data_IF_006831077218
#
_entry.id   IF_006831077218
#
_cell.length_a   1.000
_cell.length_b   1.000
_cell.length_c   1.000
_cell.angle_alpha   90.00
_cell.angle_beta   90.00
_cell.angle_gamma   90.00
#
_symmetry.space_group_name_H-M   'P 1'
#
loop_
_entity.id
_entity.type
_entity.pdbx_description
1 polymer ?
#
# COMPACT_ATOMS: atom_id res chain seq x y z
N UNK A 1 -22.58 -8.06 -34.24
CA UNK A 1 -21.29 -7.21 -33.67
C UNK A 1 -21.52 -7.12 -32.39
N UNK A 2 -20.02 -6.24 -32.03
CA UNK A 2 -20.27 -6.07 -30.55
C UNK A 2 -21.59 -5.35 -30.04
N UNK A 3 -21.83 -5.63 -29.05
CA UNK A 3 -23.10 -4.63 -28.48
C UNK A 3 -22.52 -3.79 -28.21
N UNK A 4 -23.44 -2.40 -28.87
CA UNK A 4 -23.25 -0.87 -28.57
C UNK A 4 -23.53 -0.03 -27.61
N UNK A 5 -23.58 1.40 -27.09
CA UNK A 5 -23.92 1.86 -25.61
C UNK A 5 -23.56 3.05 -26.32
N UNK A 6 -25.37 3.72 -25.81
CA UNK A 6 -25.06 4.97 -25.81
C UNK A 6 -25.77 5.54 -24.37
N UNK A 7 -24.68 6.47 -24.31
CA UNK A 7 -24.97 7.53 -23.02
C UNK A 7 -26.04 8.49 -22.96
N UNK A 8 -26.83 8.09 -21.84
CA UNK A 8 -28.44 9.01 -22.47
C UNK A 8 -27.91 10.45 -21.93
N UNK A 9 -28.07 11.66 -22.53
CA UNK A 9 -27.16 12.93 -22.44
C UNK A 9 -26.52 13.23 -21.63
N UNK A 10 -25.53 12.74 -22.24
CA UNK A 10 -24.14 13.25 -21.93
C UNK A 10 -23.03 13.62 -23.04
N UNK A 11 -23.13 15.20 -22.67
CA UNK A 11 -22.78 15.88 -23.70
C UNK A 11 -21.52 16.28 -24.27
N UNK A 12 -20.88 15.38 -23.84
CA UNK A 12 -19.22 14.64 -25.20
C UNK A 12 -19.13 13.92 -25.25
N UNK A 13 -20.26 12.38 -24.96
CA UNK A 13 -20.45 10.84 -25.73
C UNK A 13 -21.26 10.67 -26.38
N UNK A 14 -22.10 11.56 -27.57
CA UNK A 14 -23.10 11.38 -28.68
C UNK A 14 -22.98 9.83 -28.91
N UNK A 15 -22.07 9.50 -29.29
CA UNK A 15 -21.71 8.28 -30.26
C UNK A 15 -21.91 6.93 -29.59
N UNK A 16 -22.65 5.80 -30.09
CA UNK A 16 -22.27 4.67 -29.58
C UNK A 16 -21.13 4.02 -29.09
N UNK A 17 -21.02 3.86 -27.27
CA UNK A 17 -19.59 3.17 -27.31
C UNK A 17 -19.43 2.04 -27.11
N UNK A 18 -18.25 1.25 -26.87
CA UNK A 18 -18.28 -0.55 -26.74
C UNK A 18 -18.45 -0.47 -25.41
N UNK A 19 -18.49 -2.01 -25.04
CA UNK A 19 -18.38 -2.33 -23.30
C UNK A 19 -16.40 -1.97 -22.84
N UNK A 20 -15.52 -2.21 -24.06
CA UNK A 20 -14.37 -2.14 -23.62
C UNK A 20 -13.90 -0.09 -23.26
N UNK A 21 -14.62 0.65 -24.34
CA UNK A 21 -14.42 1.73 -24.10
C UNK A 21 -15.15 2.36 -22.77
N UNK A 22 -16.38 1.96 -22.33
CA UNK A 22 -16.81 1.91 -20.92
C UNK A 22 -16.39 1.66 -20.19
N UNK A 23 -15.01 0.84 -19.82
CA UNK A 23 -14.19 0.47 -18.74
C UNK A 23 -13.25 1.32 -18.61
N UNK A 24 -12.57 1.40 -20.15
CA UNK A 24 -11.27 3.03 -20.13
C UNK A 24 -12.22 4.26 -19.63
N UNK A 25 -13.04 4.26 -20.01
CA UNK A 25 -13.89 5.89 -18.98
C UNK A 25 -14.38 5.45 -17.71
N UNK A 26 -14.66 4.43 -16.94
CA UNK A 26 -14.65 4.42 -15.89
C UNK A 26 -13.35 4.11 -15.06
N UNK A 27 -12.60 3.59 -15.69
CA UNK A 27 -11.13 3.09 -15.58
C UNK A 27 -10.62 4.63 -15.38
N UNK A 28 -10.41 5.59 -15.98
CA UNK A 28 -9.87 7.30 -16.17
C UNK A 28 -10.70 7.73 -15.23
N UNK A 29 -11.69 7.49 -14.48
CA UNK A 29 -12.55 8.74 -14.01
C UNK A 29 -13.70 9.62 -14.59
N UNK A 30 -13.37 9.19 -15.85
CA UNK A 30 -14.33 10.03 -17.22
C UNK A 30 -15.61 9.85 -16.40
N UNK A 31 -16.16 8.78 -15.92
CA UNK A 31 -17.40 8.01 -15.80
C UNK A 31 -17.86 7.37 -14.66
N UNK A 32 -19.16 7.59 -14.34
CA UNK A 32 -19.67 6.71 -12.99
C UNK A 32 -20.01 5.74 -13.39
N UNK A 33 -19.85 4.37 -12.51
CA UNK A 33 -20.11 3.56 -12.46
C UNK A 33 -21.80 3.03 -12.75
N UNK A 34 -21.96 3.85 -12.11
CA UNK A 34 -24.01 4.29 -12.02
C UNK A 34 -24.36 4.98 -12.90
N UNK A 35 -23.68 5.18 -13.77
CA UNK A 35 -24.37 6.37 -15.20
C UNK A 35 -25.66 5.16 -16.08
N UNK A 36 -26.11 5.94 -16.36
CA UNK A 36 -27.55 4.61 -17.36
C UNK A 36 -26.94 4.84 -18.75
N UNK A 37 -26.43 3.24 -19.39
CA UNK A 37 -26.13 3.14 -20.53
C UNK A 37 -27.64 2.99 -21.45
N UNK A 38 -27.80 3.13 -22.65
CA UNK A 38 -28.93 2.08 -23.09
C UNK A 38 -28.15 1.39 -24.46
N UNK A 39 -28.85 -0.18 -24.14
CA UNK A 39 -28.01 -1.17 -25.68
C UNK A 39 -28.97 -0.73 -26.86
N UNK A 40 -28.07 -0.18 -28.10
CA UNK A 40 -28.64 -0.42 -29.26
C UNK A 40 -29.20 -1.16 -29.99
N UNK A 41 -28.44 -2.69 -29.31
CA UNK A 41 -29.07 -3.64 -30.02
C UNK A 41 -30.82 -4.54 -29.40
N UNK A 42 -31.02 -3.85 -28.11
CA UNK A 42 -32.21 -4.38 -27.55
C UNK A 42 -32.96 -3.52 -26.41
N UNK A 43 -32.06 -1.80 -26.82
CA UNK A 43 -33.49 -0.92 -26.64
C UNK A 43 -33.15 -0.72 -25.03
N UNK A 44 -32.40 -1.77 -24.40
CA UNK A 44 -32.82 -2.12 -22.59
C UNK A 44 -31.40 -1.24 -21.46
N UNK A 45 -32.46 -0.64 -21.12
CA UNK A 45 -31.15 0.19 -19.91
C UNK A 45 -30.50 -0.22 -19.05
N UNK A 46 -29.04 -0.45 -18.72
CA UNK A 46 -28.27 -0.60 -17.81
C UNK A 46 -27.29 -0.24 -17.18
N UNK A 47 -27.24 -0.05 -16.26
CA UNK A 47 -25.79 0.53 -15.52
C UNK A 47 -24.49 0.43 -16.12
N UNK A 48 -23.46 1.53 -16.12
CA UNK A 48 -22.26 0.83 -16.72
C UNK A 48 -21.21 0.04 -16.06
N UNK A 49 -21.52 -0.27 -14.59
CA UNK A 49 -20.99 -1.03 -13.60
C UNK A 49 -21.02 -2.24 -14.07
N UNK A 50 -22.86 -2.45 -14.12
CA UNK A 50 -23.62 -3.86 -14.29
C UNK A 50 -23.21 -4.21 -16.02
N UNK A 51 -22.76 -3.44 -17.02
CA UNK A 51 -22.50 -3.86 -18.42
C UNK A 51 -20.86 -4.25 -18.04
N UNK A 52 -20.04 -3.48 -17.88
CA UNK A 52 -18.41 -3.66 -17.25
C UNK A 52 -18.12 -4.60 -16.28
N UNK A 53 -19.37 -5.47 -15.45
CA UNK A 53 -19.17 -6.56 -14.72
C UNK A 53 -18.05 -7.69 -15.17
N UNK A 54 -17.18 -8.47 -14.61
CA UNK A 54 -16.64 -9.69 -15.05
C UNK A 54 -16.07 -9.23 -16.08
N UNK A 55 -15.78 -8.14 -17.09
CA UNK A 55 -14.59 -7.91 -17.54
C UNK A 55 -13.14 -7.85 -16.56
N UNK A 56 -12.06 -8.73 -17.53
CA UNK A 56 -10.49 -8.08 -17.57
C UNK A 56 -10.27 -6.49 -17.76
N UNK A 57 -8.90 -6.44 -17.26
CA UNK A 57 -8.91 -4.91 -18.04
C UNK A 57 -8.46 -5.17 -19.39
N UNK A 58 -8.82 -4.23 -20.46
CA UNK A 58 -8.16 -4.59 -21.24
C UNK A 58 -6.74 -3.98 -21.92
N UNK A 59 -5.83 -4.61 -22.61
CA UNK A 59 -4.84 -4.04 -23.09
C UNK A 59 -4.78 -2.64 -24.02
N UNK A 60 -4.74 -1.50 -23.48
CA UNK A 60 -4.05 -0.66 -24.36
C UNK A 60 -4.56 -0.18 -25.55
N UNK A 61 -5.89 1.00 -25.24
CA UNK A 61 -6.55 1.11 -26.72
C UNK A 61 -5.62 2.73 -27.10
N UNK A 62 -5.33 2.58 -28.26
CA UNK A 62 -4.45 3.58 -28.80
C UNK A 62 -6.05 4.69 -29.11
N UNK A 63 -6.51 5.23 -28.05
CA UNK A 63 -7.65 6.32 -28.89
C UNK A 63 -7.36 7.57 -28.47
N UNK A 64 -6.53 8.79 -29.04
CA UNK A 64 -5.95 9.80 -29.38
C UNK A 64 -7.05 11.03 -28.68
N UNK A 65 -7.30 11.53 -27.84
CA UNK A 65 -7.23 12.69 -27.04
C UNK A 65 -7.77 13.75 -28.22
N UNK A 66 -9.26 14.21 -28.55
CA UNK A 66 -9.43 15.92 -28.78
C UNK A 66 -9.45 16.16 -27.62
N UNK A 67 -8.48 17.36 -27.94
CA UNK A 67 -7.83 18.47 -26.73
C UNK A 67 -9.05 19.37 -25.75
N UNK A 68 -9.14 19.02 -24.76
CA UNK A 68 -9.77 19.90 -24.07
C UNK A 68 -9.48 21.30 -24.04
N UNK A 69 -9.79 22.45 -24.05
CA UNK A 69 -9.54 23.65 -24.11
C UNK A 69 -9.72 24.26 -22.89
N UNK A 70 -8.95 23.75 -21.88
CA UNK A 70 -8.87 24.56 -20.61
C UNK A 70 -9.54 26.38 -20.48
N UNK A 71 -10.71 26.48 -20.17
CA UNK A 71 -11.05 27.81 -19.77
C UNK A 71 -10.69 28.35 -18.26
N UNK A 72 -9.67 28.95 -18.63
CA UNK A 72 -9.06 29.58 -17.13
C UNK A 72 -10.00 31.11 -16.52
N UNK A 73 -10.21 30.89 -15.65
CA UNK A 73 -10.89 32.31 -15.39
C UNK A 73 -10.15 33.32 -15.25
N UNK A 74 -10.30 34.22 -16.06
CA UNK A 74 -9.06 35.81 -15.80
C UNK A 74 -9.20 36.31 -14.28
N UNK A 75 -8.32 36.06 -13.65
CA UNK A 75 -8.24 37.11 -12.69
C UNK A 75 -7.00 37.86 -12.27
N UNK A 76 -7.34 38.81 -12.81
CA UNK A 76 -5.65 39.74 -12.91
C UNK A 76 -5.73 40.95 -11.53
N UNK A 77 -4.68 40.19 -10.46
CA UNK A 77 -4.08 40.79 -9.38
C UNK A 77 -2.63 41.37 -9.84
N UNK A 78 -2.31 42.62 -8.79
CA UNK A 78 -1.02 43.50 -9.29
C UNK A 78 0.28 42.39 -8.80
N UNK A 79 1.29 42.71 -9.72
CA UNK A 79 2.49 42.32 -9.74
C UNK A 79 3.81 42.85 -8.56
N UNK A 80 4.10 41.97 -8.22
CA UNK A 80 4.42 42.37 -6.89
C UNK A 80 5.60 41.60 -6.53
N UNK A 81 7.08 41.77 -6.61
CA UNK A 81 8.34 41.29 -6.37
C UNK A 81 8.33 39.77 -5.61
N UNK A 82 9.55 39.43 -6.90
CA UNK A 82 10.29 38.30 -6.38
C UNK A 82 11.29 38.60 -5.49
N UNK A 83 11.54 37.45 -4.53
CA UNK A 83 12.72 37.63 -4.07
C UNK A 83 12.79 35.78 -2.92
N UNK A 84 13.21 34.91 -3.68
CA UNK A 84 13.83 34.09 -2.90
C UNK A 84 13.83 33.73 -1.33
N UNK A 85 13.28 32.71 -1.10
CA UNK A 85 13.71 31.58 -0.06
C UNK A 85 13.30 30.49 -0.39
N UNK A 86 13.79 29.29 -1.15
CA UNK A 86 13.38 28.31 -1.46
C UNK A 86 13.40 27.44 -0.56
N UNK A 87 12.82 27.15 0.50
CA UNK A 87 12.70 25.68 1.83
C UNK A 87 11.86 24.85 0.67
N UNK A 88 12.27 23.46 -0.01
CA UNK A 88 11.65 22.84 -0.33
C UNK A 88 10.96 22.05 0.80
N UNK A 89 9.60 22.68 0.76
CA UNK A 89 8.22 22.19 1.20
C UNK A 89 7.83 21.11 0.24
N UNK A 90 8.04 19.65 0.03
CA UNK A 90 7.60 19.09 -0.07
C UNK A 90 5.91 19.09 -0.15
N UNK A 91 5.42 19.90 -1.00
CA UNK A 91 4.01 19.94 -1.34
C UNK A 91 3.61 18.42 -2.13
N UNK A 92 3.57 17.50 -1.53
CA UNK A 92 2.87 16.36 -1.57
C UNK A 92 1.17 16.14 -2.28
N UNK A 93 1.58 16.33 -3.66
CA UNK A 93 0.42 16.74 -4.53
C UNK A 93 -0.34 15.23 -4.68
N UNK A 94 -1.22 15.90 -4.16
CA UNK A 94 -2.38 14.16 -3.47
C UNK A 94 -2.69 13.41 -4.77
N UNK A 95 -1.98 12.59 -5.23
CA UNK A 95 -2.60 11.44 -5.97
C UNK A 95 -2.12 10.19 -5.45
N UNK A 96 -2.76 9.61 -4.23
CA UNK A 96 -2.64 8.89 -3.31
C UNK A 96 -2.88 7.83 -4.26
N UNK A 97 -1.52 6.76 -4.73
CA UNK A 97 -1.57 5.30 -5.55
C UNK A 97 -1.84 4.68 -4.36
N UNK A 98 -2.95 4.66 -3.56
CA UNK A 98 -3.85 3.51 -3.06
C UNK A 98 -3.71 2.34 -3.57
N UNK A 99 -2.41 1.57 -2.73
CA UNK A 99 -2.36 0.18 -3.14
C UNK A 99 -4.06 -0.90 -2.72
N UNK A 100 -3.93 -1.67 -2.95
CA UNK A 100 -5.77 -2.45 -3.04
C UNK A 100 -4.91 -3.84 -2.28
N UNK A 101 -5.55 -4.05 -1.26
CA UNK A 101 -5.54 -5.77 -0.95
C UNK A 101 -6.66 -6.39 -2.52
N UNK A 102 -5.93 -7.86 -2.47
CA UNK A 102 -6.70 -9.28 -3.03
C UNK A 102 -7.97 -8.98 -3.14
N UNK A 103 -8.62 -8.38 -1.80
CA UNK A 103 -10.03 -8.08 -1.59
C UNK A 103 -10.72 -6.72 -2.20
N UNK A 104 -9.72 -6.14 -2.75
CA UNK A 104 -10.19 -4.89 -3.13
C UNK A 104 -10.30 -4.03 -2.07
N UNK A 105 -9.71 -4.17 -0.71
CA UNK A 105 -9.96 -2.73 -0.33
C UNK A 105 -8.15 -2.19 -0.07
N UNK A 106 -8.51 -0.60 0.09
CA UNK A 106 -7.58 0.29 0.12
C UNK A 106 -6.46 -0.05 1.65
N UNK A 107 -5.20 -0.11 1.05
CA UNK A 107 -4.17 -0.31 1.87
C UNK A 107 -3.76 0.94 2.09
N UNK A 108 -4.04 1.61 3.60
CA UNK A 108 -3.71 2.85 4.66
C UNK A 108 -2.54 2.86 4.66
N UNK A 109 -1.95 1.33 5.31
CA UNK A 109 -0.41 1.38 5.75
C UNK A 109 -0.05 0.13 5.24
N UNK A 110 1.18 0.43 4.28
CA UNK A 110 2.01 -0.55 4.41
C UNK A 110 3.14 -0.67 4.33
N UNK A 111 3.81 -1.83 6.03
CA UNK A 111 5.51 -1.65 6.47
C UNK A 111 5.46 -2.72 6.39
N UNK A 112 7.30 -2.60 6.51
CA UNK A 112 8.18 -4.14 6.69
C UNK A 112 8.48 -3.53 7.76
N UNK A 113 9.12 -4.75 8.64
CA UNK A 113 9.87 -4.68 9.79
C UNK A 113 11.09 -4.24 9.39
N UNK A 114 11.69 -3.52 10.63
CA UNK A 114 12.92 -2.98 10.56
C UNK A 114 14.22 -3.39 10.14
N UNK A 115 15.11 -3.71 9.86
CA UNK A 115 16.13 -4.16 9.50
C UNK A 115 16.81 -4.45 11.39
N UNK A 116 16.70 -3.27 11.64
CA UNK A 116 17.22 -3.45 13.07
C UNK A 116 16.40 -4.50 14.11
N UNK A 117 15.20 -4.58 13.47
CA UNK A 117 14.56 -5.81 14.35
C UNK A 117 15.40 -6.99 14.88
N UNK A 118 16.34 -7.63 13.43
CA UNK A 118 17.43 -8.58 13.73
C UNK A 118 18.69 -8.07 14.08
N UNK A 119 18.54 -7.02 15.05
CA UNK A 119 20.13 -6.67 15.08
C UNK A 119 20.83 -7.58 15.75
N UNK A 120 20.10 -8.21 16.51
CA UNK A 120 21.44 -9.11 17.70
C UNK A 120 21.93 -10.72 16.47
N UNK A 121 20.80 -10.77 15.37
CA UNK A 121 21.73 -11.67 14.52
C UNK A 121 22.39 -10.99 13.26
N UNK A 122 22.44 -9.69 12.77
CA UNK A 122 23.51 -9.08 12.30
C UNK A 122 24.22 -8.30 12.66
N UNK A 123 24.49 -8.24 14.07
CA UNK A 123 25.54 -8.29 14.99
C UNK A 123 26.63 -9.68 14.94
N UNK A 124 25.72 -10.30 15.23
CA UNK A 124 26.22 -11.86 15.23
C UNK A 124 27.51 -12.32 13.51
N UNK A 125 26.61 -11.49 12.60
CA UNK A 125 26.73 -11.54 10.93
C UNK A 125 28.21 -10.69 11.09
N UNK A 126 28.17 -9.45 11.93
CA UNK A 126 29.53 -8.76 11.68
C UNK A 126 30.11 -9.17 12.47
N UNK A 127 29.98 -10.05 13.44
CA UNK A 127 31.26 -10.98 14.21
C UNK A 127 31.55 -11.47 13.39
N UNK A 128 31.07 -12.85 13.06
CA UNK A 128 31.93 -13.61 11.94
C UNK A 128 32.63 -12.83 10.93
N UNK A 129 31.95 -11.80 10.64
CA UNK A 129 32.72 -11.59 9.13
C UNK A 129 34.41 -11.01 9.88
N UNK A 130 34.03 -10.31 10.78
CA UNK A 130 35.35 -9.51 11.34
C UNK A 130 36.22 -10.86 11.75
N UNK A 131 35.98 -11.98 12.65
CA UNK A 131 36.52 -12.96 12.88
C UNK A 131 37.33 -13.67 11.46
N UNK A 132 36.46 -13.60 10.25
CA UNK A 132 37.00 -13.48 8.91
C UNK A 132 38.08 -13.06 8.63
N UNK A 133 37.85 -12.03 8.93
CA UNK A 133 39.11 -10.81 8.34
C UNK A 133 40.11 -11.33 9.11
N UNK A 134 40.15 -11.35 10.40
CA UNK A 134 41.34 -11.68 11.71
C UNK A 134 41.68 -12.73 11.33
N UNK A 135 41.02 -14.02 10.73
CA UNK A 135 41.99 -15.28 10.43
C UNK A 135 42.51 -15.57 9.01
N UNK A 136 42.06 -14.34 8.56
CA UNK A 136 42.50 -14.49 6.75
C UNK A 136 44.45 -13.83 6.70
N UNK A 137 44.44 -13.47 8.32
CA UNK A 137 45.87 -13.04 8.66
C UNK A 137 46.31 -14.47 8.77
N UNK A 138 46.19 -15.08 9.31
CA UNK A 138 46.71 -16.84 9.91
C UNK A 138 46.64 -17.51 8.74
N UNK A 139 45.28 -17.95 8.47
CA UNK A 139 44.66 -19.33 8.34
C UNK A 139 43.76 -18.83 6.78
N UNK A 140 43.98 -19.03 5.37
CA UNK A 140 43.23 -18.79 4.86
C UNK A 140 42.14 -19.62 4.78
N UNK A 141 42.18 -21.07 5.38
CA UNK A 141 41.20 -22.06 4.92
C UNK A 141 39.78 -21.67 6.06
N UNK A 142 40.08 -21.01 7.19
CA UNK A 142 39.38 -21.08 8.15
C UNK A 142 38.73 -19.64 8.40
N UNK A 143 39.62 -19.06 7.71
CA UNK A 143 38.68 -17.32 7.29
C UNK A 143 37.88 -17.78 6.15
N UNK A 144 37.72 -18.31 4.47
CA UNK A 144 36.63 -18.87 4.42
C UNK A 144 35.29 -19.47 4.46
N UNK A 145 35.81 -20.32 5.47
CA UNK A 145 34.72 -20.81 6.26
C UNK A 145 33.86 -19.96 6.74
N UNK A 146 34.64 -19.04 7.79
CA UNK A 146 33.93 -17.95 8.87
C UNK A 146 33.37 -17.52 8.34
N UNK A 147 33.75 -16.78 6.82
CA UNK A 147 33.11 -15.70 5.80
C UNK A 147 31.96 -16.68 5.28
N UNK A 148 31.64 -17.93 4.72
CA UNK A 148 30.79 -18.50 3.92
C UNK A 148 29.51 -18.76 5.40
N UNK A 149 29.97 -18.93 6.37
CA UNK A 149 29.06 -18.88 7.48
C UNK A 149 28.36 -17.01 7.62
N UNK A 150 29.26 -16.33 7.82
CA UNK A 150 28.95 -15.10 7.86
C UNK A 150 27.46 -14.47 6.78
N UNK A 151 27.55 -14.99 5.55
CA UNK A 151 26.88 -14.96 4.54
C UNK A 151 25.99 -15.49 4.51
N UNK A 152 25.97 -16.61 5.08
CA UNK A 152 24.60 -17.62 5.33
C UNK A 152 23.40 -17.06 6.15
N UNK A 153 24.31 -16.49 7.10
CA UNK A 153 23.43 -16.03 8.32
C UNK A 153 22.89 -14.73 8.03
N UNK A 154 23.37 -13.94 7.13
CA UNK A 154 23.60 -12.65 6.38
C UNK A 154 21.76 -12.91 5.85
N UNK A 155 22.10 -14.03 4.69
CA UNK A 155 21.07 -14.58 4.00
C UNK A 155 19.76 -15.06 4.76
N UNK A 156 19.73 -15.62 5.34
CA UNK A 156 18.34 -16.21 6.46
C UNK A 156 17.73 -14.76 7.12
N UNK A 157 18.56 -13.96 7.47
CA UNK A 157 17.84 -12.37 7.76
C UNK A 157 17.47 -11.95 6.73
N UNK A 158 17.83 -11.97 5.52
CA UNK A 158 17.53 -11.82 4.43
C UNK A 158 16.13 -11.79 4.12
N UNK A 159 15.88 -13.40 3.80
CA UNK A 159 14.91 -14.04 4.02
C UNK A 159 14.28 -14.05 4.64
N UNK A 160 13.76 -14.05 5.82
CA UNK A 160 13.23 -13.74 6.99
C UNK A 160 12.29 -12.43 6.96
N UNK A 161 13.32 -11.60 6.49
CA UNK A 161 13.04 -10.10 6.49
C UNK A 161 12.26 -9.66 5.04
N UNK A 162 12.28 -10.33 3.97
CA UNK A 162 11.65 -10.47 2.81
C UNK A 162 10.26 -11.25 2.91
N UNK A 163 9.94 -12.07 4.13
CA UNK A 163 8.87 -12.82 4.46
C UNK A 163 7.70 -12.44 5.19
N UNK A 164 8.08 -11.36 6.28
CA UNK A 164 6.79 -10.89 6.91
C UNK A 164 6.81 -9.53 6.15
N UNK A 165 5.00 -9.05 6.24
CA UNK A 165 4.40 -8.25 5.75
C UNK A 165 3.95 -7.94 6.31
N UNK A 166 3.32 -6.53 6.89
CA UNK A 166 2.45 -5.99 7.88
C UNK A 166 1.16 -5.45 7.20
N UNK A 167 0.01 -5.55 7.02
CA UNK A 167 -1.19 -4.73 6.07
C UNK A 167 -1.94 -3.98 6.99
N UNK A 168 -2.50 -3.12 7.05
CA UNK A 168 -3.16 -2.02 7.70
C UNK A 168 -4.20 -1.58 6.78
N UNK A 169 -5.72 -2.15 6.74
CA UNK A 169 -6.83 -1.61 6.03
C UNK A 169 -7.88 -0.99 6.79
N UNK A 170 -8.98 -0.50 6.71
CA UNK A 170 -9.94 0.42 7.09
C UNK A 170 -10.90 -0.57 8.11
N UNK A 171 -10.86 -1.84 7.43
CA UNK A 171 -11.82 -2.86 7.99
C UNK A 171 -11.45 -4.08 8.75
N UNK A 172 -9.46 -3.94 8.47
CA UNK A 172 -9.25 -5.11 9.28
C UNK A 172 -7.35 -4.79 9.16
N UNK A 173 -6.98 -5.44 10.33
CA UNK A 173 -5.11 -5.70 9.89
C UNK A 173 -4.80 -7.23 10.13
N UNK A 174 -3.94 -7.00 8.96
CA UNK A 174 -3.14 -8.51 8.22
C UNK A 174 -1.85 -8.62 8.82
N UNK A 175 -1.55 -9.36 9.38
CA UNK A 175 0.40 -10.09 9.35
C UNK A 175 0.20 -11.59 8.52
N UNK A 176 0.49 -10.87 7.36
CA UNK A 176 1.28 -12.17 6.43
C UNK A 176 2.84 -12.49 6.51
N UNK A 177 2.78 -13.93 7.07
CA UNK A 177 4.39 -14.59 7.25
C UNK A 177 4.71 -15.82 6.53
N UNK A 178 5.76 -16.27 6.26
CA UNK A 178 5.97 -16.89 5.15
C UNK A 178 7.00 -17.30 4.21
N UNK A 179 7.35 -18.17 3.99
CA UNK A 179 9.10 -18.49 3.22
C UNK A 179 8.30 -19.52 1.94
N UNK A 180 7.42 -20.76 2.40
CA UNK A 180 7.14 -21.59 1.35
C UNK A 180 5.69 -21.43 1.29
N UNK A 181 5.26 -21.48 2.73
CA UNK A 181 3.49 -21.34 2.49
C UNK A 181 3.23 -19.71 3.02
N UNK A 182 2.48 -18.94 2.50
CA UNK A 182 2.33 -18.15 3.32
C UNK A 182 0.93 -17.76 4.17
N UNK A 183 1.14 -17.59 5.33
CA UNK A 183 0.21 -17.74 6.60
C UNK A 183 -0.18 -16.33 6.71
N UNK A 184 -1.81 -16.37 6.82
CA UNK A 184 -2.04 -14.79 6.90
C UNK A 184 -3.04 -14.93 8.72
N UNK A 185 -2.80 -13.75 9.38
CA UNK A 185 -3.50 -13.29 10.57
C UNK A 185 -3.98 -12.29 10.50
N UNK A 186 -5.43 -12.49 10.56
CA UNK A 186 -6.37 -11.21 10.71
C UNK A 186 -7.24 -10.84 11.83
N UNK A 187 -7.12 -9.61 12.05
CA UNK A 187 -7.81 -8.95 13.35
C UNK A 187 -8.79 -7.82 12.36
N UNK A 188 -10.21 -7.61 13.06
CA UNK A 188 -11.22 -7.08 12.77
C UNK A 188 -10.98 -5.47 13.11
N UNK A 189 -10.91 -4.77 12.87
CA UNK A 189 -10.55 -3.37 13.65
C UNK A 189 -11.46 -2.99 14.66
N UNK A 190 -12.91 -3.51 14.30
CA UNK A 190 -14.52 -3.23 15.26
C UNK A 190 -14.35 -4.21 16.48
N UNK A 191 -13.39 -5.46 16.39
CA UNK A 191 -13.01 -6.86 17.63
C UNK A 191 -11.98 -6.17 18.52
N UNK A 192 -11.27 -5.66 18.02
CA UNK A 192 -9.92 -5.08 18.87
C UNK A 192 -10.49 -4.16 19.98
N UNK A 193 -9.97 -5.06 21.02
CA UNK A 193 -10.62 -4.55 22.22
C UNK A 193 -8.72 -3.39 23.03
N UNK A 194 -7.93 -4.15 22.87
CA UNK A 194 -6.45 -3.57 23.24
C UNK A 194 -5.47 -3.20 22.11
N UNK A 195 -4.79 -2.26 22.42
CA UNK A 195 -3.45 -1.85 21.42
C UNK A 195 -2.74 -1.59 22.60
N UNK A 196 -1.92 -2.72 22.85
CA UNK A 196 -0.76 -2.22 23.46
C UNK A 196 0.30 -2.27 22.78
N UNK A 197 1.54 -1.06 23.04
CA UNK A 197 2.41 -0.46 22.65
C UNK A 197 4.09 -0.52 23.57
N UNK A 198 4.75 -1.50 22.85
CA UNK A 198 5.98 -1.57 23.49
C UNK A 198 7.24 -1.34 23.05
N UNK A 199 8.07 -0.03 23.73
CA UNK A 199 8.82 0.16 22.89
C UNK A 199 10.07 0.00 24.22
N UNK A 200 11.05 -1.15 24.02
CA UNK A 200 12.22 -1.44 24.86
C UNK A 200 13.19 -0.74 24.55
N UNK A 201 13.94 -0.27 25.75
CA UNK A 201 15.00 0.01 25.52
C UNK A 201 16.06 0.70 24.48
N UNK A 202 16.93 0.20 24.10
CA UNK A 202 18.00 1.12 22.78
C UNK A 202 17.15 0.59 21.72
N UNK A 203 16.56 -0.42 21.35
CA UNK A 203 15.47 -0.52 20.16
C UNK A 203 14.04 0.56 20.44
N UNK A 204 13.48 1.20 21.74
CA UNK A 204 13.03 2.59 21.62
C UNK A 204 13.25 3.65 21.43
N UNK A 205 14.86 3.79 21.47
CA UNK A 205 15.69 4.87 21.36
C UNK A 205 16.03 5.02 19.46
N UNK A 206 16.00 4.25 18.97
CA UNK A 206 16.06 3.94 17.63
C UNK A 206 14.50 4.30 17.09
N UNK A 207 13.84 4.51 17.89
CA UNK A 207 12.05 3.96 17.43
C UNK A 207 11.65 2.99 16.84
N UNK A 208 11.79 2.11 17.05
CA UNK A 208 10.90 0.90 17.05
C UNK A 208 10.44 0.35 18.04
N UNK A 209 9.21 0.47 17.89
CA UNK A 209 8.15 0.02 18.54
C UNK A 209 7.39 -1.99 18.50
N UNK A 210 7.18 -2.89 19.54
CA UNK A 210 6.01 -3.81 19.25
C UNK A 210 4.66 -3.35 19.44
N UNK A 211 3.76 -3.62 18.47
CA UNK A 211 2.03 -3.10 18.66
C UNK A 211 1.79 -4.74 19.12
N UNK A 212 0.86 -4.87 20.16
CA UNK A 212 -0.04 -6.35 20.20
C UNK A 212 -1.35 -5.67 20.31
N UNK A 213 -2.10 -6.33 19.30
CA UNK A 213 -3.58 -6.25 19.15
C UNK A 213 -4.20 -7.84 19.66
N UNK A 214 -5.16 -7.16 20.85
CA UNK A 214 -5.92 -8.24 21.64
C UNK A 214 -7.56 -7.91 20.92
N UNK A 215 -7.73 -9.21 20.69
CA UNK A 215 -9.30 -9.20 20.29
C UNK A 215 -10.54 -9.22 21.19
N UNK A 216 -11.61 -9.12 21.40
CA UNK A 216 -12.69 -9.77 22.16
C UNK A 216 -12.54 -11.41 21.70
N UNK A 217 -12.44 -11.65 20.90
CA UNK A 217 -13.00 -13.27 20.54
C UNK A 217 -11.82 -14.66 21.59
N UNK A 218 -10.52 -14.31 21.37
CA UNK A 218 -9.18 -14.81 21.97
C UNK A 218 -8.51 -14.06 23.47
N UNK A 219 -8.43 -14.62 24.51
CA UNK A 219 -7.77 -14.40 25.53
C UNK A 219 -6.16 -13.77 25.25
N UNK A 220 -6.34 -14.11 24.20
CA UNK A 220 -4.62 -13.47 24.07
C UNK A 220 -4.15 -12.96 22.85
N UNK A 221 -2.72 -12.31 22.24
CA UNK A 221 -2.83 -11.47 21.58
C UNK A 221 -2.82 -12.04 19.89
N UNK A 222 -3.74 -11.58 19.29
CA UNK A 222 -4.22 -12.32 17.86
C UNK A 222 -3.47 -11.69 16.51
N UNK A 223 -2.55 -10.67 16.68
CA UNK A 223 -1.81 -9.83 15.71
C UNK A 223 -0.83 -9.59 16.25
N UNK A 224 0.43 -9.90 16.18
CA UNK A 224 1.54 -8.87 16.82
C UNK A 224 2.31 -8.00 15.56
N UNK A 225 3.09 -7.20 15.40
CA UNK A 225 3.29 -5.94 14.70
C UNK A 225 5.04 -6.04 15.27
N UNK A 226 5.62 -6.45 15.32
CA UNK A 226 7.32 -6.46 15.72
C UNK A 226 8.27 -5.73 15.34
N UNK A 227 9.01 -4.84 15.84
CA UNK A 227 10.12 -3.81 15.57
C UNK A 227 9.59 -2.61 14.43
N UNK A 228 8.36 -2.89 14.31
CA UNK A 228 7.94 -1.76 13.59
C UNK A 228 8.52 -0.12 13.46
N UNK A 229 9.16 0.78 12.68
CA UNK A 229 9.55 2.00 12.86
C UNK A 229 7.44 2.77 13.22
N UNK A 230 8.18 4.09 14.42
CA UNK A 230 6.83 4.89 14.52
C UNK A 230 5.49 4.11 14.64
N UNK A 231 5.85 2.94 15.60
CA UNK A 231 4.54 2.24 16.54
C UNK A 231 3.44 2.86 17.10
N UNK A 232 3.60 4.11 17.09
CA UNK A 232 2.69 5.27 17.43
C UNK A 232 1.82 5.74 17.06
N UNK A 233 2.45 5.75 15.58
CA UNK A 233 1.10 6.21 14.41
C UNK A 233 1.14 5.30 13.89
N UNK A 234 0.89 4.16 13.92
CA UNK A 234 0.56 3.03 13.43
C UNK A 234 -0.73 2.89 14.92
N UNK A 235 -0.74 2.85 15.69
CA UNK A 235 -1.77 2.33 16.82
C UNK A 235 -2.88 3.93 16.50
N UNK A 236 -2.62 5.44 16.65
CA UNK A 236 -2.90 6.02 16.63
C UNK A 236 -3.94 5.91 15.13
N UNK A 237 -3.25 5.89 14.03
CA UNK A 237 -4.40 5.44 12.83
C UNK A 237 -5.39 4.11 13.28
N UNK A 238 -4.95 3.14 14.07
CA UNK A 238 -6.20 2.01 13.85
C UNK A 238 -7.10 2.77 15.01
N UNK A 239 -6.93 3.31 15.58
CA UNK A 239 -7.81 4.12 16.91
C UNK A 239 -9.02 5.14 16.19
N UNK A 240 -8.40 5.99 14.97
CA UNK A 240 -9.13 6.99 14.11
C UNK A 240 -10.10 6.04 13.56
N UNK A 241 -9.63 4.36 12.98
CA UNK A 241 -10.59 3.69 12.22
C UNK A 241 -11.06 3.09 13.18
N UNK A 242 -10.95 3.10 14.63
CA UNK A 242 -12.01 2.36 15.16
C UNK A 242 -13.04 3.31 15.64
N UNK A 243 -12.59 4.53 15.68
CA UNK A 243 -13.76 5.67 15.67
C UNK A 243 -14.45 6.36 14.82
N UNK A 244 -14.36 5.46 13.59
CA UNK A 244 -15.03 6.11 12.11
C UNK A 244 -14.77 7.06 11.25
N UNK A 245 -13.44 7.61 11.85
CA UNK A 245 -12.94 9.10 10.93
C UNK A 245 -11.82 7.82 10.34
N UNK A 246 -12.39 7.72 8.97
CA UNK A 246 -11.25 7.07 7.52
C UNK A 246 -10.85 8.64 6.86
N UNK A 247 -9.50 8.47 7.49
CA UNK A 247 -8.63 9.70 6.46
C UNK A 247 -8.83 9.89 5.02
N UNK A 248 -9.61 8.80 4.65
CA UNK A 248 -9.93 8.86 2.98
C UNK A 248 -11.08 9.42 2.54
N UNK A 249 -11.70 9.96 3.67
CA UNK A 249 -12.88 11.09 3.26
C UNK A 249 -12.93 11.90 3.37
N UNK A 250 -11.79 12.75 3.59
CA UNK A 250 -11.59 14.07 3.84
C UNK A 250 -11.33 15.10 2.48
#
# INVERSE_FOLDING_TARGET
MPARYALQNHPAFSDPLTKEDLYILVARGSLARGEMVECDETGAMHTVGEVISGMRPPRESPVARPAFREITPDFEGPPGEAEEEAEDEEEDDGGDDYAYTAGGEVILHHSHPSWLAYSKTLLLALLLAVAAGLLFLFEPVYALVALVLSFIVLFGVFVARVTHDHIVTPQRVELLWGIIGRNSKEARICDIRSIDVYESGIKGMLGLGTIDFSTAANAGIEVQFRDMRRAHEVKELVRRLQSGDDPTKD
#
